data_IF_084622031135
#
_entry.id   IF_084622031135
#
_cell.length_a   1.000
_cell.length_b   1.000
_cell.length_c   1.000
_cell.angle_alpha   90.00
_cell.angle_beta   90.00
_cell.angle_gamma   90.00
#
_symmetry.space_group_name_H-M   'P 1'
#
loop_
_entity.id
_entity.type
_entity.pdbx_description
1 polymer ?
#
# COMPACT_ATOMS: atom_id res chain seq x y z
N UNK A 1 5.50 25.86 -4.51
CA UNK A 1 5.98 24.30 -4.06
C UNK A 1 5.77 23.76 -5.26
N UNK A 2 6.56 22.73 -6.38
CA UNK A 2 5.93 21.82 -6.99
C UNK A 2 6.01 20.05 -6.28
N UNK A 3 5.07 19.78 -6.08
CA UNK A 3 4.75 18.65 -5.48
C UNK A 3 4.47 17.49 -6.76
N UNK A 4 5.45 16.54 -6.61
CA UNK A 4 5.47 15.69 -7.60
C UNK A 4 4.99 14.31 -6.91
N UNK A 5 4.12 13.18 -7.70
CA UNK A 5 4.17 11.97 -6.93
C UNK A 5 4.54 10.64 -7.54
N UNK A 6 5.42 10.53 -7.03
CA UNK A 6 5.72 8.54 -7.52
C UNK A 6 5.09 7.77 -7.21
N UNK A 7 4.61 6.94 -8.42
CA UNK A 7 3.84 5.63 -8.65
C UNK A 7 2.77 6.17 -9.40
N UNK A 8 2.21 5.31 -10.55
CA UNK A 8 1.18 5.85 -11.38
C UNK A 8 0.47 4.55 -10.99
N UNK A 9 0.10 4.07 -10.75
CA UNK A 9 -0.57 3.06 -10.32
C UNK A 9 -2.17 3.48 -9.51
N UNK A 10 -2.91 2.96 -8.65
CA UNK A 10 -4.42 2.94 -7.76
C UNK A 10 -3.52 3.41 -6.92
N UNK A 11 -2.71 3.36 -6.42
CA UNK A 11 -2.18 4.07 -4.61
C UNK A 11 -1.85 5.98 -5.62
N UNK A 12 -1.04 5.95 -6.60
CA UNK A 12 -0.45 7.14 -7.19
C UNK A 12 -1.75 8.09 -7.46
N UNK A 13 -3.09 7.39 -8.03
CA UNK A 13 -4.41 7.54 -8.19
C UNK A 13 -5.14 8.62 -7.14
N UNK A 14 -5.07 7.24 -6.42
CA UNK A 14 -5.90 7.68 -4.77
C UNK A 14 -4.74 9.05 -4.14
N UNK A 15 -3.81 8.91 -4.59
CA UNK A 15 -3.01 10.43 -3.29
C UNK A 15 -3.33 11.47 -4.31
N UNK A 16 -3.37 11.83 -5.69
CA UNK A 16 -3.76 12.70 -6.58
C UNK A 16 -5.18 13.04 -6.57
N UNK A 17 -6.18 12.40 -6.37
CA UNK A 17 -7.41 12.57 -6.34
C UNK A 17 -7.90 13.01 -4.64
N UNK A 18 -6.81 12.36 -3.47
CA UNK A 18 -6.77 13.37 -2.15
C UNK A 18 -6.28 14.58 -2.36
N UNK A 19 -5.44 14.93 -2.97
CA UNK A 19 -4.73 15.95 -3.03
C UNK A 19 -5.42 17.18 -4.01
N UNK A 20 -6.16 16.93 -4.67
CA UNK A 20 -7.02 17.45 -5.59
C UNK A 20 -8.00 18.23 -4.70
N UNK A 21 -8.76 17.21 -3.83
CA UNK A 21 -9.63 17.63 -3.06
C UNK A 21 -9.53 18.43 -2.31
N UNK A 22 -8.12 18.39 -1.45
CA UNK A 22 -7.37 19.51 -0.92
C UNK A 22 -7.24 20.44 -1.24
N UNK A 23 -7.20 21.05 -2.67
CA UNK A 23 -7.23 22.33 -3.18
C UNK A 23 -5.07 22.12 -3.35
N UNK A 24 -4.90 21.25 -3.25
CA UNK A 24 -3.29 21.24 -3.68
C UNK A 24 -2.55 20.36 -4.74
N UNK A 25 -1.96 21.63 -5.70
CA UNK A 25 -1.61 21.38 -6.93
C UNK A 25 -0.58 20.36 -7.04
N UNK A 26 -0.36 19.08 -7.86
CA UNK A 26 0.18 18.03 -8.15
C UNK A 26 0.90 18.47 -9.57
N UNK A 27 2.33 18.63 -9.53
CA UNK A 27 3.01 19.61 -11.20
C UNK A 27 2.93 18.30 -12.25
N UNK A 28 3.60 17.23 -11.55
CA UNK A 28 3.79 15.88 -12.38
C UNK A 28 3.98 14.79 -11.65
N UNK A 29 4.39 13.57 -12.49
CA UNK A 29 3.85 12.22 -11.98
C UNK A 29 5.73 11.42 -12.34
N UNK A 30 6.07 10.81 -11.35
CA UNK A 30 7.17 9.69 -11.53
C UNK A 30 6.73 8.41 -11.84
N UNK A 31 7.16 7.63 -12.61
CA UNK A 31 7.10 6.12 -12.66
C UNK A 31 8.89 5.22 -12.50
N UNK A 32 8.42 3.78 -12.01
CA UNK A 32 10.16 3.11 -12.17
C UNK A 32 10.02 2.70 -13.61
N UNK A 33 9.17 2.49 -13.94
CA UNK A 33 8.53 2.09 -15.67
C UNK A 33 8.98 3.14 -16.68
N UNK A 34 10.39 3.06 -17.21
CA UNK A 34 11.19 4.69 -18.04
C UNK A 34 10.05 4.59 -19.20
N UNK A 35 9.58 3.43 -19.59
CA UNK A 35 8.60 3.41 -20.71
C UNK A 35 7.13 3.93 -20.68
N UNK A 36 6.85 4.70 -18.86
CA UNK A 36 5.85 5.68 -19.30
C UNK A 36 6.01 6.69 -19.18
N UNK A 37 7.54 7.44 -19.13
CA UNK A 37 7.99 8.56 -19.08
C UNK A 37 7.56 9.41 -20.75
N UNK A 38 6.80 10.83 -20.43
CA UNK A 38 6.52 11.38 -21.62
C UNK A 38 4.94 10.91 -21.95
N UNK A 39 3.99 10.36 -21.42
CA UNK A 39 2.72 9.83 -21.22
C UNK A 39 2.31 10.78 -20.06
N UNK A 40 0.82 10.44 -20.09
CA UNK A 40 -0.14 11.62 -19.09
C UNK A 40 -0.63 10.48 -18.39
N UNK A 41 -0.75 11.06 -17.09
CA UNK A 41 -1.43 10.17 -15.84
C UNK A 41 -1.99 11.06 -15.09
N UNK A 42 -3.43 11.13 -15.09
CA UNK A 42 -4.32 11.76 -14.67
C UNK A 42 -4.26 13.64 -14.58
N UNK A 43 -4.10 13.61 -15.54
CA UNK A 43 -3.83 15.33 -16.58
C UNK A 43 -2.89 15.70 -16.09
N UNK A 44 -1.69 14.86 -16.12
CA UNK A 44 -0.13 14.96 -15.41
C UNK A 44 1.10 14.14 -16.33
N UNK A 45 1.78 14.83 -17.06
CA UNK A 45 2.70 14.59 -17.39
C UNK A 45 3.70 13.72 -16.58
N UNK A 46 3.97 12.58 -17.29
CA UNK A 46 5.24 11.36 -16.25
C UNK A 46 6.55 12.01 -16.60
N UNK A 47 7.61 12.23 -15.67
CA UNK A 47 8.33 12.91 -16.36
C UNK A 47 9.73 11.90 -15.97
N UNK A 48 10.82 12.40 -16.45
CA UNK A 48 11.97 11.01 -16.25
C UNK A 48 12.70 11.94 -14.63
N UNK A 49 12.99 11.21 -13.62
CA UNK A 49 13.18 11.77 -12.88
C UNK A 49 14.73 12.74 -12.98
N UNK A 50 15.76 12.45 -13.24
CA UNK A 50 16.40 13.04 -13.98
C UNK A 50 16.18 14.55 -14.27
N UNK A 51 15.07 15.16 -14.74
CA UNK A 51 14.67 16.26 -15.49
C UNK A 51 13.98 17.06 -14.05
N UNK A 52 13.33 16.90 -13.23
CA UNK A 52 12.70 17.36 -12.81
C UNK A 52 13.60 18.43 -11.67
N UNK A 53 13.12 19.82 -11.17
CA UNK A 53 13.44 20.40 -9.85
C UNK A 53 13.96 19.59 -9.14
N UNK A 54 15.38 20.22 -8.06
CA UNK A 54 15.88 19.84 -7.02
C UNK A 54 15.54 20.21 -5.89
N UNK A 55 14.45 21.21 -6.45
CA UNK A 55 13.45 21.75 -4.79
C UNK A 55 12.22 21.20 -4.99
N UNK A 56 12.08 20.58 -5.69
CA UNK A 56 10.33 19.74 -5.35
C UNK A 56 10.45 19.14 -4.43
N UNK A 57 9.07 18.53 -3.90
CA UNK A 57 9.12 17.69 -2.88
C UNK A 57 8.38 16.24 -3.69
N UNK A 58 8.49 15.40 -3.36
CA UNK A 58 8.11 14.35 -4.12
C UNK A 58 7.35 13.29 -3.05
N UNK A 59 5.92 13.26 -3.04
CA UNK A 59 5.07 12.09 -2.79
C UNK A 59 5.51 10.58 -2.95
N UNK A 60 5.88 10.06 -2.19
CA UNK A 60 5.48 8.28 -2.68
C UNK A 60 4.69 7.43 -2.44
N UNK A 61 4.03 7.04 -3.59
CA UNK A 61 2.64 6.30 -3.22
C UNK A 61 2.52 4.87 -3.57
N UNK A 62 3.85 4.45 -3.23
CA UNK A 62 4.28 2.86 -3.20
C UNK A 62 4.85 2.62 -1.87
N UNK A 63 4.93 1.12 -2.50
CA UNK A 63 5.68 0.38 -0.73
C UNK A 63 7.11 0.67 -0.55
N UNK A 64 7.64 0.90 0.79
CA UNK A 64 8.82 1.48 0.77
C UNK A 64 9.64 0.32 0.73
N UNK A 65 9.48 -1.07 0.97
CA UNK A 65 10.06 -2.55 0.39
C UNK A 65 10.99 -1.84 -0.93
N UNK A 66 10.00 -1.22 -1.82
CA UNK A 66 10.58 -0.84 -3.62
C UNK A 66 12.19 -0.21 -2.99
N UNK A 67 12.05 0.31 -2.23
CA UNK A 67 13.71 1.54 -2.12
C UNK A 67 13.70 2.27 -3.03
N UNK A 68 12.56 3.12 -3.17
CA UNK A 68 12.38 4.14 -4.42
C UNK A 68 13.31 5.34 -3.66
N UNK A 69 13.37 5.99 -2.45
CA UNK A 69 13.84 7.04 -1.73
C UNK A 69 15.54 6.71 -1.90
N UNK A 70 15.67 5.70 -2.73
CA UNK A 70 17.55 5.44 -2.35
C UNK A 70 17.32 6.21 -3.89
N UNK A 71 16.71 5.80 -5.06
CA UNK A 71 16.77 6.33 -6.44
C UNK A 71 16.22 8.39 -6.27
N UNK A 72 15.66 8.58 -5.34
CA UNK A 72 15.60 9.62 -5.06
C UNK A 72 16.50 10.85 -4.71
N UNK A 73 17.68 9.59 -3.81
CA UNK A 73 18.54 10.41 -3.64
C UNK A 73 19.58 10.16 -3.96
N UNK A 74 20.13 9.13 -4.82
CA UNK A 74 20.97 9.20 -6.18
C UNK A 74 20.59 10.31 -6.92
N UNK A 75 19.75 10.71 -7.42
CA UNK A 75 19.11 12.06 -8.26
C UNK A 75 19.10 13.35 -7.13
N UNK A 76 19.87 13.09 -6.34
CA UNK A 76 19.83 14.31 -5.44
C UNK A 76 18.49 15.52 -4.84
N UNK A 77 17.63 14.19 -4.86
CA UNK A 77 16.13 14.81 -4.49
C UNK A 77 16.54 14.88 -3.06
N UNK A 78 16.16 15.85 -2.20
CA UNK A 78 16.46 15.43 -1.01
C UNK A 78 15.41 15.74 -0.17
N UNK A 79 13.58 16.48 -0.49
CA UNK A 79 12.46 16.40 -0.37
C UNK A 79 11.74 15.12 -0.58
N UNK A 80 11.60 13.92 0.16
CA UNK A 80 10.52 13.00 -0.14
C UNK A 80 10.06 12.59 1.23
N UNK A 81 8.64 12.16 0.94
CA UNK A 81 8.28 11.09 1.79
C UNK A 81 6.91 9.92 1.20
N UNK A 82 7.13 8.82 1.99
CA UNK A 82 5.94 7.78 2.03
C UNK A 82 5.04 8.23 2.34
N UNK A 83 4.15 7.97 1.42
CA UNK A 83 2.40 8.60 2.10
C UNK A 83 1.37 7.24 2.38
N UNK A 84 0.49 7.27 2.83
CA UNK A 84 -0.34 6.48 3.08
C UNK A 84 -1.79 6.92 2.44
N UNK A 85 -1.98 6.24 1.33
CA UNK A 85 -3.37 6.95 0.11
C UNK A 85 -4.34 6.50 0.75
N UNK A 86 -4.63 6.21 2.10
CA UNK A 86 -6.24 5.80 2.61
C UNK A 86 -6.14 6.98 3.44
N UNK A 87 -4.73 7.02 4.51
CA UNK A 87 -5.01 8.28 5.50
C UNK A 87 -5.23 9.98 4.28
N UNK A 88 -4.59 9.88 3.47
CA UNK A 88 -4.85 10.87 2.75
C UNK A 88 -6.46 11.38 1.80
N UNK A 89 -6.47 10.16 1.78
CA UNK A 89 -8.24 9.86 1.35
C UNK A 89 -9.13 10.56 2.33
N UNK A 90 -8.80 9.93 3.87
CA UNK A 90 -9.39 10.22 4.73
C UNK A 90 -9.70 11.71 5.18
N UNK A 91 -8.40 12.34 5.18
CA UNK A 91 -8.01 13.58 5.22
C UNK A 91 -8.58 14.48 4.51
N UNK A 92 -8.88 14.00 2.69
CA UNK A 92 -9.70 14.55 1.89
C UNK A 92 -10.80 14.76 2.20
N UNK A 93 -11.61 14.04 3.25
CA UNK A 93 -13.11 13.77 3.38
C UNK A 93 -13.14 15.00 4.82
N UNK A 94 -12.42 15.28 4.78
CA UNK A 94 -12.46 16.14 6.97
C UNK A 94 -12.03 15.49 7.62
N UNK A 95 -11.58 14.32 7.53
CA UNK A 95 -11.15 13.48 9.08
C UNK A 95 -9.72 14.45 9.47
N UNK A 96 -9.54 14.32 10.92
CA UNK A 96 -8.16 15.19 11.37
C UNK A 96 -7.80 14.06 12.13
N UNK A 97 -6.50 14.07 12.18
CA UNK A 97 -5.88 13.07 13.15
C UNK A 97 -6.33 13.03 14.95
N UNK A 98 -7.31 14.35 15.30
CA UNK A 98 -7.92 14.39 16.47
C UNK A 98 -8.75 13.71 16.66
N UNK A 99 -9.91 13.53 15.30
CA UNK A 99 -10.96 12.66 15.07
C UNK A 99 -10.67 11.00 15.36
N UNK A 100 -9.80 10.60 14.52
CA UNK A 100 -9.18 9.25 14.41
C UNK A 100 -8.92 9.11 15.50
N UNK A 101 -7.65 9.80 16.40
CA UNK A 101 -7.47 9.48 17.82
C UNK A 101 -8.36 9.07 18.62
N UNK A 102 -9.82 9.88 18.50
CA UNK A 102 -10.95 9.79 19.69
C UNK A 102 -11.42 8.46 19.02
N UNK A 103 -11.99 8.17 17.87
CA UNK A 103 -12.42 6.43 16.96
C UNK A 103 -11.66 5.95 17.96
N UNK A 104 -10.93 5.80 17.97
CA UNK A 104 -9.84 4.89 18.59
C UNK A 104 -10.27 4.77 20.14
N UNK A 105 -9.33 5.64 20.74
CA UNK A 105 -10.55 6.01 22.39
C UNK A 105 -11.55 5.22 22.78
N UNK A 106 -12.27 5.89 21.88
CA UNK A 106 -14.08 5.63 22.04
C UNK A 106 -14.36 3.84 22.15
N UNK A 107 -13.28 3.54 20.82
CA UNK A 107 -13.40 1.66 20.87
C UNK A 107 -11.90 1.17 21.52
N UNK A 108 -11.71 1.62 22.50
CA UNK A 108 -10.64 0.63 23.44
C UNK A 108 -10.99 -0.43 23.81
N UNK A 109 -11.74 -0.80 24.75
CA UNK A 109 -12.62 -1.75 24.92
C UNK A 109 -12.60 -3.04 24.24
N UNK A 110 -13.23 -2.39 23.09
CA UNK A 110 -13.47 -3.88 21.95
C UNK A 110 -11.87 -3.98 21.24
N UNK A 111 -11.47 -3.03 21.01
CA UNK A 111 -9.84 -3.62 20.75
C UNK A 111 -9.34 -3.92 21.85
N UNK A 112 -9.34 -4.33 23.08
CA UNK A 112 -8.95 -4.76 24.17
C UNK A 112 -9.00 -6.74 23.69
N UNK A 113 -11.04 -6.45 24.10
CA UNK A 113 -11.47 -7.51 23.20
C UNK A 113 -10.97 -8.19 22.43
N UNK A 114 -10.88 -7.41 21.21
CA UNK A 114 -10.12 -8.28 20.13
C UNK A 114 -8.92 -8.97 20.15
N UNK A 115 -8.31 -8.11 20.79
CA UNK A 115 -6.60 -8.24 21.27
C UNK A 115 -6.20 -10.15 22.10
N UNK A 116 -7.05 -9.77 23.08
CA UNK A 116 -7.75 -11.08 23.90
C UNK A 116 -8.08 -12.49 23.21
N UNK A 117 -9.08 -12.09 22.02
CA UNK A 117 -9.20 -13.21 20.94
C UNK A 117 -8.25 -13.98 20.61
N UNK A 118 -7.66 -12.89 19.85
CA UNK A 118 -6.17 -13.53 18.98
C UNK A 118 -5.50 -14.70 20.01
N UNK A 119 -5.55 -15.90 18.90
CA UNK A 119 -5.03 -17.16 19.31
C UNK A 119 -3.60 -16.70 19.38
N UNK A 120 -2.86 -16.55 18.83
CA UNK A 120 -1.72 -16.29 18.93
C UNK A 120 -0.45 -15.21 18.78
N UNK A 121 0.76 -14.75 19.09
CA UNK A 121 1.52 -13.70 19.04
C UNK A 121 1.93 -13.23 17.67
N UNK A 122 1.98 -13.64 16.72
CA UNK A 122 1.74 -13.24 15.54
C UNK A 122 0.19 -12.49 15.58
N UNK A 123 -0.44 -13.03 15.20
CA UNK A 123 -2.08 -12.28 15.05
C UNK A 123 -2.26 -11.13 16.08
N UNK A 124 -1.46 -10.71 17.22
CA UNK A 124 -1.42 -9.84 18.21
C UNK A 124 -0.33 -9.05 17.24
N UNK A 125 0.79 -9.50 16.98
CA UNK A 125 1.82 -8.55 16.42
C UNK A 125 1.53 -7.63 15.12
N UNK A 126 0.54 -8.83 14.62
CA UNK A 126 -0.11 -8.11 13.39
C UNK A 126 -1.17 -6.97 13.72
N UNK A 127 -1.97 -7.08 14.31
CA UNK A 127 -3.41 -6.21 14.92
C UNK A 127 -2.99 -4.80 15.47
N UNK A 128 -1.79 -5.09 16.63
CA UNK A 128 -0.95 -4.33 17.00
C UNK A 128 -0.28 -3.08 16.39
N UNK A 129 0.66 -3.73 15.18
CA UNK A 129 1.04 -2.90 14.13
C UNK A 129 0.31 -2.22 13.19
N UNK A 130 -0.97 -2.53 12.89
CA UNK A 130 -1.69 -2.06 12.16
C UNK A 130 -2.36 -0.85 12.63
N UNK A 131 -2.91 -0.87 14.25
CA UNK A 131 -3.72 0.02 14.88
C UNK A 131 -2.19 0.94 15.14
N UNK A 132 -1.25 0.98 15.46
CA UNK A 132 0.07 2.16 15.43
C UNK A 132 0.28 2.62 14.37
N UNK A 133 -0.03 1.94 13.08
CA UNK A 133 0.20 2.56 11.89
C UNK A 133 -1.30 3.39 11.61
N UNK A 134 -2.29 3.20 12.00
CA UNK A 134 -3.35 3.93 11.69
C UNK A 134 -3.37 5.22 12.90
N UNK A 135 -2.73 5.26 13.67
CA UNK A 135 -2.28 6.13 15.03
C UNK A 135 -1.19 7.29 14.03
N UNK A 136 0.09 6.33 14.13
CA UNK A 136 1.37 7.04 13.69
C UNK A 136 1.10 7.92 12.19
N UNK A 137 0.27 6.75 11.54
CA UNK A 137 0.59 7.52 9.68
C UNK A 137 2.34 6.53 9.55
N UNK A 138 2.85 5.81 10.39
CA UNK A 138 3.88 5.15 9.56
C UNK A 138 3.92 3.97 8.88
N UNK A 139 3.69 3.88 7.45
CA UNK A 139 3.66 2.71 6.79
C UNK A 139 5.15 1.64 6.99
N UNK A 140 6.09 2.21 7.37
CA UNK A 140 7.65 1.55 8.16
C UNK A 140 6.90 0.18 9.41
N UNK A 141 5.72 0.56 10.10
CA UNK A 141 5.33 -0.68 10.83
C UNK A 141 4.81 -2.23 10.04
N UNK A 142 4.03 -1.38 8.57
CA UNK A 142 3.57 -2.71 7.98
C UNK A 142 4.87 -3.60 7.31
N UNK A 143 5.96 -2.84 7.23
CA UNK A 143 6.63 -3.80 6.66
C UNK A 143 6.99 -5.41 7.23
N UNK A 144 7.10 -4.75 8.94
CA UNK A 144 7.49 -5.91 9.57
C UNK A 144 6.46 -6.98 9.41
N UNK A 145 4.90 -6.83 9.34
CA UNK A 145 3.87 -7.61 9.57
C UNK A 145 3.54 -8.02 7.91
N UNK A 146 3.97 -7.48 7.07
CA UNK A 146 4.11 -8.00 5.64
C UNK A 146 4.71 -9.68 5.20
N UNK A 147 3.72 -10.65 4.56
CA UNK A 147 4.13 -11.73 4.50
C UNK A 147 3.66 -11.79 2.59
N UNK A 148 4.72 -12.63 2.26
CA UNK A 148 4.59 -12.66 0.79
C UNK A 148 3.73 -14.26 0.70
N UNK A 149 3.91 -14.77 1.62
CA UNK A 149 3.63 -16.17 2.01
C UNK A 149 1.80 -16.26 2.29
N UNK A 150 1.04 -15.19 2.89
CA UNK A 150 -0.03 -15.07 3.61
C UNK A 150 -1.32 -15.45 3.05
N UNK A 151 -1.48 -16.39 2.16
CA UNK A 151 -2.21 -17.16 1.41
C UNK A 151 -2.35 -19.05 1.59
N UNK A 152 -1.13 -18.96 1.80
CA UNK A 152 -0.71 -20.38 2.17
C UNK A 152 0.72 -20.79 2.67
N UNK A 153 0.53 -20.07 3.49
CA UNK A 153 1.87 -20.40 4.65
C UNK A 153 2.25 -21.49 4.75
N UNK A 154 2.90 -22.35 5.90
CA UNK A 154 3.56 -23.45 6.06
C UNK A 154 2.61 -23.84 7.36
N UNK A 155 2.04 -22.93 7.94
CA UNK A 155 1.24 -23.43 9.34
C UNK A 155 -0.07 -23.48 8.77
N UNK A 156 -0.40 -22.96 7.30
CA UNK A 156 -1.79 -23.42 6.93
C UNK A 156 -1.75 -25.10 6.69
N UNK A 157 -2.77 -25.94 7.12
CA UNK A 157 -2.83 -27.23 7.19
C UNK A 157 -3.11 -27.74 6.08
N UNK A 158 -2.13 -28.48 5.78
CA UNK A 158 -2.37 -28.98 4.36
C UNK A 158 -3.73 -29.40 3.35
N UNK A 159 -3.70 -28.80 2.38
CA UNK A 159 -5.31 -28.45 1.26
C UNK A 159 -5.72 -29.96 0.85
N UNK A 160 -6.26 -30.62 1.89
CA UNK A 160 -6.74 -32.16 1.50
C UNK A 160 -7.37 -32.25 -0.33
N UNK A 161 -7.78 -31.17 -0.19
CA UNK A 161 -8.33 -31.21 -1.81
C UNK A 161 -8.17 -30.18 -3.13
N UNK A 162 -8.01 -30.38 -3.92
CA UNK A 162 -7.98 -30.08 -4.94
C UNK A 162 -8.58 -29.04 -5.45
N UNK A 163 -9.67 -28.63 -4.92
CA UNK A 163 -10.50 -27.56 -5.50
C UNK A 163 -10.29 -26.21 -4.57
N UNK A 164 -10.04 -25.14 -5.55
CA UNK A 164 -9.58 -23.93 -5.13
C UNK A 164 -10.79 -22.66 -6.12
N UNK A 165 -11.27 -22.04 -5.44
CA UNK A 165 -12.22 -21.27 -5.50
C UNK A 165 -11.60 -19.16 -5.70
N UNK A 166 -11.29 -18.85 -6.53
CA UNK A 166 -10.52 -17.74 -6.10
C UNK A 166 -11.88 -16.32 -6.52
N UNK A 167 -12.11 -15.99 -5.51
CA UNK A 167 -13.46 -14.45 -5.67
C UNK A 167 -12.55 -13.19 -5.76
N UNK A 168 -12.76 -12.65 -6.99
CA UNK A 168 -11.66 -11.50 -7.29
C UNK A 168 -10.33 -11.67 -7.80
N UNK A 169 -10.36 -12.50 -9.01
CA UNK A 169 -8.93 -13.58 -9.35
C UNK A 169 -8.00 -12.01 -9.78
N UNK A 170 -8.43 -11.21 -9.61
CA UNK A 170 -7.49 -9.89 -10.89
C UNK A 170 -6.28 -10.18 -11.90
N UNK A 171 -5.36 -10.56 -11.19
CA UNK A 171 -4.73 -11.04 -12.04
C UNK A 171 -3.66 -12.24 -12.47
N UNK A 172 -4.98 -12.74 -11.32
CA UNK A 172 -4.67 -14.36 -10.93
C UNK A 172 -3.33 -14.40 -10.32
N UNK A 173 -3.15 -14.29 -9.61
CA UNK A 173 -1.51 -14.60 -8.61
C UNK A 173 -1.70 -15.16 -7.85
N UNK A 174 -2.93 -14.92 -6.82
CA UNK A 174 -3.08 -16.08 -6.14
C UNK A 174 -3.46 -17.39 -6.44
N UNK A 175 -3.99 -17.88 -7.52
CA UNK A 175 -4.27 -19.05 -8.20
C UNK A 175 -3.02 -19.07 -8.91
N UNK A 176 -1.72 -19.00 -9.30
CA UNK A 176 -0.60 -18.85 -9.53
C UNK A 176 -0.08 -19.48 -8.09
N UNK A 177 -0.18 -19.03 -7.31
CA UNK A 177 0.64 -19.09 -6.10
C UNK A 177 0.21 -20.92 -5.53
N UNK A 178 -0.99 -20.76 -5.65
CA UNK A 178 -1.78 -21.83 -5.59
C UNK A 178 -1.43 -23.14 -6.57
N UNK A 179 -1.08 -23.04 -7.59
CA UNK A 179 -0.73 -23.81 -8.46
C UNK A 179 0.66 -24.82 -7.86
N UNK A 180 1.30 -23.55 -7.84
CA UNK A 180 2.97 -23.30 -7.18
C UNK A 180 3.22 -24.71 -5.70
N UNK A 181 1.72 -24.68 -5.14
CA UNK A 181 1.89 -25.19 -3.84
C UNK A 181 1.50 -26.83 -4.42
N UNK A 182 0.18 -26.86 -4.93
CA UNK A 182 -0.03 -28.03 -5.04
C UNK A 182 0.76 -28.67 -6.59
N UNK A 183 2.05 -29.45 -5.78
CA UNK A 183 2.88 -30.35 -6.77
C UNK A 183 2.13 -31.60 -7.47
N UNK A 184 1.49 -32.09 -8.46
CA UNK A 184 1.11 -32.90 -9.21
C UNK A 184 -0.10 -33.57 -8.78
N UNK A 185 -1.18 -32.83 -9.88
CA UNK A 185 -2.36 -33.56 -10.27
C UNK A 185 -3.33 -32.44 -10.81
N UNK A 186 -4.46 -32.89 -11.38
CA UNK A 186 -5.39 -32.46 -11.86
C UNK A 186 -6.42 -31.58 -10.55
N UNK A 187 -6.45 -30.56 -10.90
CA UNK A 187 -7.18 -29.65 -9.93
C UNK A 187 -8.11 -28.76 -10.62
N UNK A 188 -9.29 -28.35 -9.84
CA UNK A 188 -10.45 -28.06 -10.31
C UNK A 188 -10.31 -26.60 -10.09
N UNK A 189 -10.49 -25.89 -11.22
CA UNK A 189 -10.69 -23.94 -11.05
C UNK A 189 -12.05 -23.56 -11.39
N UNK A 190 -12.63 -22.82 -9.68
CA UNK A 190 -13.40 -21.83 -10.36
C UNK A 190 -13.36 -20.62 -10.02
N UNK A 191 -13.32 -19.54 -10.60
CA UNK A 191 -12.92 -18.33 -11.38
C UNK A 191 -14.25 -17.37 -11.13
N UNK A 192 -14.79 -16.76 -10.58
CA UNK A 192 -16.05 -16.13 -10.03
C UNK A 192 -15.47 -14.42 -10.29
#
# INVERSE_FOLDING_TARGET
MNIGIYGTGLAGKAVFEALDRMNIPVAFFLDGDSNKVGLTFCNREIVDLNKIPKNCDILIAANPKYGIHHRLESADIKSWKYVDPEFLRLLSEGYTEQKINSILQDNTDKIHRVYDELADERSKLVFESILRHRKEHNLALLNNICDENQYFGNDIIGLPEKNFVDCGAFTGDTLKRFLNKISGGAVSLLRI
#
